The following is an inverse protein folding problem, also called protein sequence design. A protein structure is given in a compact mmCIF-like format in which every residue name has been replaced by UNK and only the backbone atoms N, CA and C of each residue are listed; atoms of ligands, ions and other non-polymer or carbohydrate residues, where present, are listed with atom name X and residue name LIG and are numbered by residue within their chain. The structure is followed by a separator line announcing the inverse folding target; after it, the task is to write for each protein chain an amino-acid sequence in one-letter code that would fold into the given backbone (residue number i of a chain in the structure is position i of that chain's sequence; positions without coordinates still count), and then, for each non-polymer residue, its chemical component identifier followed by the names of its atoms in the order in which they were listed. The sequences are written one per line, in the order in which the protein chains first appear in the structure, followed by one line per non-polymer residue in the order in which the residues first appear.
data_IF_620439898572
#
_entry.id   IF_620439898572
#
_cell.length_a   1.000
_cell.length_b   1.000
_cell.length_c   1.000
_cell.angle_alpha   90.00
_cell.angle_beta   90.00
_cell.angle_gamma   90.00
#
_symmetry.space_group_name_H-M   'P 1'
#
loop_
_entity.id
_entity.type
_entity.pdbx_description
1 polymer ?
#
# COMPACT_ATOMS: atom_id res chain seq x y z
N UNK A 1 38.32 14.35 0.97
CA UNK A 1 37.50 15.52 1.06
C UNK A 1 36.37 15.52 -0.07
N UNK A 2 36.97 15.50 -1.27
CA UNK A 2 35.89 15.19 -2.47
C UNK A 2 34.81 14.40 -3.13
N UNK A 3 35.22 13.18 -2.34
CA UNK A 3 34.82 11.76 -2.78
C UNK A 3 33.92 11.56 -1.82
N UNK A 4 33.52 11.92 -0.56
CA UNK A 4 32.46 11.67 0.38
C UNK A 4 31.52 12.86 -0.24
N UNK A 5 31.66 13.70 -0.74
CA UNK A 5 30.61 15.10 -1.48
C UNK A 5 29.99 14.51 -2.69
N UNK A 6 30.85 13.44 -3.43
CA UNK A 6 30.24 13.19 -4.50
C UNK A 6 29.30 11.37 -4.26
N UNK A 7 29.64 10.99 -3.13
CA UNK A 7 28.66 9.68 -2.94
C UNK A 7 27.21 10.41 -2.34
N UNK A 8 27.55 11.41 -1.42
CA UNK A 8 26.24 12.41 -0.96
C UNK A 8 25.27 12.92 -2.29
N UNK A 9 25.88 13.25 -3.07
CA UNK A 9 24.87 13.70 -4.33
C UNK A 9 24.59 12.74 -5.18
N UNK A 10 25.26 11.97 -5.05
CA UNK A 10 24.21 10.21 -6.02
C UNK A 10 23.55 9.85 -5.25
N UNK A 11 23.18 10.11 -3.78
CA UNK A 11 21.86 9.39 -3.26
C UNK A 11 20.92 10.26 -3.06
N UNK A 12 21.21 11.44 -2.83
CA UNK A 12 20.48 12.54 -2.99
C UNK A 12 18.69 12.80 -3.82
N UNK A 13 19.40 12.43 -5.21
CA UNK A 13 17.87 12.44 -5.85
C UNK A 13 17.16 11.20 -5.62
N UNK A 14 17.71 10.09 -5.59
CA UNK A 14 16.77 8.60 -5.02
C UNK A 14 15.99 9.40 -3.40
N UNK A 15 16.80 9.64 -2.74
CA UNK A 15 15.76 10.23 -1.42
C UNK A 15 14.96 10.95 -1.91
N UNK A 16 15.24 12.26 -2.54
CA UNK A 16 14.15 13.23 -3.28
C UNK A 16 12.68 12.30 -3.63
N UNK A 17 13.13 11.32 -4.96
CA UNK A 17 12.12 10.49 -5.41
C UNK A 17 11.19 9.88 -4.39
N UNK A 18 12.33 8.98 -3.60
CA UNK A 18 11.31 7.98 -2.75
C UNK A 18 10.35 9.19 -1.39
N UNK A 19 10.72 10.48 -0.98
CA UNK A 19 10.41 11.20 -0.29
C UNK A 19 9.32 11.58 -1.33
N UNK A 20 8.92 11.88 -2.32
CA UNK A 20 7.44 12.84 -2.97
C UNK A 20 7.22 11.55 -3.15
N UNK A 21 7.28 10.09 -3.12
CA UNK A 21 6.40 8.94 -4.18
C UNK A 21 5.74 8.62 -2.27
N UNK A 22 5.95 9.02 -1.17
CA UNK A 22 6.05 8.35 0.05
C UNK A 22 4.68 9.58 0.40
N UNK A 23 5.10 11.04 0.61
CA UNK A 23 4.17 12.16 0.58
C UNK A 23 2.69 12.27 -0.45
N UNK A 24 2.59 11.30 -1.60
CA UNK A 24 1.94 10.96 -2.13
C UNK A 24 1.02 9.90 -2.19
N UNK A 25 1.45 9.23 -1.55
CA UNK A 25 0.78 7.61 -0.94
C UNK A 25 0.03 8.26 0.30
N UNK A 26 0.21 9.15 0.88
CA UNK A 26 0.43 9.46 2.49
C UNK A 26 -0.88 10.31 2.26
N UNK A 27 -1.69 11.28 1.26
CA UNK A 27 -2.70 11.98 0.70
C UNK A 27 -3.82 10.75 0.71
N UNK A 28 -3.31 9.25 -0.16
CA UNK A 28 -4.36 8.73 -0.24
C UNK A 28 -4.95 7.47 0.62
N UNK A 29 -4.20 7.79 1.93
CA UNK A 29 -4.55 6.81 2.97
C UNK A 29 -5.75 6.74 3.15
N UNK A 30 -6.89 7.97 3.96
CA UNK A 30 -7.83 8.54 3.69
C UNK A 30 -8.81 7.60 2.76
N UNK A 31 -8.94 7.76 1.62
CA UNK A 31 -9.51 7.01 0.66
C UNK A 31 -9.74 5.30 0.53
N UNK A 32 -8.89 4.80 1.01
CA UNK A 32 -8.36 3.42 1.37
C UNK A 32 -8.45 2.85 2.13
N UNK A 33 -8.64 3.57 3.90
CA UNK A 33 -9.39 3.03 4.82
C UNK A 33 -10.90 2.64 4.94
N UNK A 34 -11.36 4.10 4.29
CA UNK A 34 -13.07 3.97 4.33
C UNK A 34 -13.63 3.03 3.45
N UNK A 35 -13.58 2.71 2.32
CA UNK A 35 -13.88 1.78 1.12
C UNK A 35 -14.00 0.45 2.04
N UNK A 36 -12.62 0.37 2.64
CA UNK A 36 -12.91 -1.37 3.17
C UNK A 36 -13.71 -1.62 4.48
N UNK A 37 -13.47 -0.63 5.41
CA UNK A 37 -14.44 -0.28 6.16
C UNK A 37 -15.68 -1.02 6.10
N UNK A 38 -16.73 -0.18 5.03
CA UNK A 38 -17.95 -0.38 4.56
C UNK A 38 -18.36 -2.04 4.44
N UNK A 39 -17.09 -2.75 3.07
CA UNK A 39 -17.18 -3.71 3.01
C UNK A 39 -16.90 -4.74 4.44
N UNK A 40 -16.18 -4.43 5.07
CA UNK A 40 -15.89 -5.47 6.14
C UNK A 40 -17.18 -4.88 7.48
N UNK A 41 -17.83 -3.64 7.31
CA UNK A 41 -19.13 -3.75 8.21
C UNK A 41 -20.05 -4.67 7.63
N UNK A 42 -20.07 -4.68 6.36
CA UNK A 42 -21.19 -5.60 5.60
C UNK A 42 -20.91 -6.86 5.86
N UNK A 43 -19.72 -7.33 5.69
CA UNK A 43 -19.44 -8.39 6.17
C UNK A 43 -20.08 -9.18 7.18
N UNK A 44 -19.61 -8.17 8.52
CA UNK A 44 -19.87 -8.38 9.81
C UNK A 44 -21.25 -8.47 9.83
N UNK A 45 -22.26 -7.58 9.52
CA UNK A 45 -23.66 -7.73 9.49
C UNK A 45 -24.05 -9.24 8.95
N UNK A 46 -23.84 -9.33 7.68
CA UNK A 46 -24.34 -10.31 7.15
C UNK A 46 -23.72 -11.47 8.06
N UNK A 47 -22.80 -11.61 7.97
CA UNK A 47 -22.37 -13.02 8.58
C UNK A 47 -22.57 -13.40 10.23
N UNK A 48 -22.16 -12.14 10.92
CA UNK A 48 -22.81 -11.86 12.26
C UNK A 48 -24.62 -12.36 12.74
N UNK A 49 -25.16 -11.65 11.81
CA UNK A 49 -26.62 -12.03 11.50
C UNK A 49 -27.22 -13.68 11.02
N UNK A 50 -26.38 -13.56 10.10
CA UNK A 50 -26.37 -15.03 9.58
C UNK A 50 -25.88 -16.53 9.99
N UNK A 51 -24.66 -16.29 10.52
CA UNK A 51 -23.89 -17.55 11.33
C UNK A 51 -24.13 -17.60 12.98
N UNK A 52 -23.83 -16.50 13.09
CA UNK A 52 -23.78 -16.71 14.56
C UNK A 52 -24.96 -17.02 15.38
N UNK A 53 -25.22 -17.70 15.06
CA UNK A 53 -26.51 -18.72 15.51
C UNK A 53 -26.24 -19.90 15.06
N UNK A 54 -25.80 -20.04 14.05
CA UNK A 54 -26.10 -21.76 13.03
C UNK A 54 -24.45 -22.37 13.23
N UNK A 55 -23.49 -21.61 13.33
CA UNK A 55 -21.83 -22.16 13.21
C UNK A 55 -20.95 -22.02 14.98
N UNK A 56 -20.77 -23.38 15.54
CA UNK A 56 -20.46 -22.99 16.74
C UNK A 56 -18.85 -24.07 15.94
N UNK A 57 -18.16 -22.89 16.47
CA UNK A 57 -16.53 -22.81 15.95
C UNK A 57 -15.82 -24.08 16.80
N UNK A 58 -14.99 -25.02 15.91
CA UNK A 58 -14.23 -26.15 17.39
C UNK A 58 -13.25 -25.31 18.37
N UNK A 59 -13.73 -25.59 19.47
CA UNK A 59 -12.85 -25.25 20.82
C UNK A 59 -13.74 -23.95 21.69
N UNK A 60 -14.98 -23.67 21.38
CA UNK A 60 -16.16 -22.82 21.80
C UNK A 60 -15.68 -21.05 21.68
N UNK A 61 -14.95 -21.07 20.91
CA UNK A 61 -14.76 -19.67 20.69
C UNK A 61 -15.46 -18.65 19.49
N UNK A 62 -15.96 -17.81 19.90
CA UNK A 62 -17.06 -16.94 18.71
C UNK A 62 -16.72 -16.88 17.16
N UNK A 63 -17.13 -16.96 16.50
CA UNK A 63 -16.93 -17.11 14.87
C UNK A 63 -16.96 -15.49 14.72
N UNK A 64 -17.76 -14.95 15.60
CA UNK A 64 -16.97 -13.15 14.71
C UNK A 64 -15.32 -12.87 15.65
N UNK A 65 -14.96 -13.88 16.47
CA UNK A 65 -13.33 -13.60 16.93
C UNK A 65 -12.02 -14.27 15.40
N UNK A 66 -12.83 -15.15 14.81
CA UNK A 66 -12.05 -15.16 13.61
C UNK A 66 -12.55 -14.85 12.38
N UNK A 67 -13.71 -14.06 12.23
CA UNK A 67 -14.05 -12.96 10.82
C UNK A 67 -13.28 -11.91 11.46
N UNK A 68 -13.54 -11.17 12.86
CA UNK A 68 -12.93 -10.11 12.49
C UNK A 68 -11.26 -9.61 11.86
N UNK A 69 -10.29 -10.42 12.59
CA UNK A 69 -9.06 -10.38 12.22
C UNK A 69 -9.22 -10.95 10.62
N UNK A 70 -10.01 -12.07 10.27
CA UNK A 70 -9.48 -12.58 8.29
C UNK A 70 -9.99 -10.99 7.82
N UNK A 71 -11.40 -10.43 7.81
CA UNK A 71 -11.81 -9.22 7.23
C UNK A 71 -10.54 -7.99 7.52
N UNK A 72 -10.19 -8.00 8.23
CA UNK A 72 -9.25 -6.91 8.71
C UNK A 72 -8.25 -6.96 7.74
N UNK A 73 -7.56 -8.27 7.66
CA UNK A 73 -6.68 -8.62 7.27
C UNK A 73 -6.37 -8.63 5.38
N UNK A 74 -7.75 -9.04 5.24
CA UNK A 74 -8.04 -8.90 3.96
C UNK A 74 -7.89 -7.72 3.05
N UNK A 75 -9.05 -6.44 4.19
CA UNK A 75 -8.27 -5.22 4.00
C UNK A 75 -7.29 -5.05 3.54
N UNK A 76 -6.50 -5.17 4.67
CA UNK A 76 -4.97 -4.31 4.83
C UNK A 76 -4.08 -4.87 3.27
N UNK A 77 -4.00 -5.99 3.35
CA UNK A 77 -3.65 -7.26 1.97
C UNK A 77 -4.25 -6.33 0.72
N UNK A 78 -5.33 -6.34 -0.10
CA UNK A 78 -5.61 -5.20 -0.92
C UNK A 78 -5.62 -3.57 -1.10
N UNK A 79 -5.73 -2.91 0.30
CA UNK A 79 -5.04 -1.89 0.56
C UNK A 79 -3.18 -1.83 -0.31
N UNK A 80 -2.39 -2.24 0.64
CA UNK A 80 -1.12 -2.57 0.40
C UNK A 80 -0.91 -2.70 -1.02
N UNK A 81 -1.36 -4.08 -1.65
CA UNK A 81 -1.44 -4.31 -2.96
C UNK A 81 -1.82 -3.55 -4.18
N UNK A 82 -2.87 -2.36 -3.77
CA UNK A 82 -3.20 -1.71 -5.16
C UNK A 82 -2.68 -0.71 -4.57
N UNK A 83 -1.62 0.17 -3.58
CA UNK A 83 -1.29 1.23 -3.60
C UNK A 83 0.26 1.14 -4.54
N UNK A 84 0.87 0.04 -4.02
CA UNK A 84 2.27 -0.32 -4.71
C UNK A 84 2.07 -0.33 -6.51
N UNK A 85 0.62 -0.97 -6.69
CA UNK A 85 0.67 -1.34 -7.97
C UNK A 85 0.18 0.39 -8.74
N UNK A 86 -0.60 1.01 -8.58
CA UNK A 86 -0.99 2.26 -8.69
C UNK A 86 0.18 3.57 -8.97
N UNK A 87 1.16 3.13 -7.90
CA UNK A 87 2.58 3.58 -8.03
C UNK A 87 3.18 3.26 -9.37
N UNK A 88 3.75 1.89 -9.36
CA UNK A 88 4.15 1.72 -10.75
C UNK A 88 2.68 1.85 -12.28
N UNK A 89 1.73 1.47 -12.46
CA UNK A 89 0.93 1.97 -13.03
C UNK A 89 1.02 3.45 -13.53
N UNK A 90 1.31 4.08 -12.30
CA UNK A 90 1.04 5.71 -12.65
C UNK A 90 2.10 6.19 -13.28
N UNK A 91 3.05 5.72 -12.76
CA UNK A 91 4.49 6.74 -13.48
C UNK A 91 4.54 5.93 -14.96
N UNK A 92 4.28 4.88 -15.46
CA UNK A 92 4.04 4.68 -16.41
C UNK A 92 3.15 5.46 -17.35
N UNK A 93 1.48 5.81 -17.21
CA UNK A 93 0.98 6.42 -17.78
C UNK A 93 1.10 7.68 -17.67
N UNK A 94 1.85 8.19 -16.73
CA UNK A 94 1.82 9.93 -16.58
C UNK A 94 3.02 10.52 -17.02
N UNK A 95 3.93 9.51 -18.07
CA UNK A 95 4.86 10.33 -18.43
C UNK A 95 5.96 10.27 -17.25
N UNK A 96 6.00 10.21 -15.96
CA UNK A 96 7.55 10.40 -15.13
C UNK A 96 8.43 9.61 -15.11
N UNK A 97 8.46 8.20 -15.99
CA UNK A 97 9.03 7.50 -16.11
C UNK A 97 10.49 7.39 -17.48
N UNK A 98 9.19 8.47 -18.24
CA UNK A 98 10.21 9.05 -19.67
C UNK A 98 10.83 9.97 -19.42
N UNK A 99 10.54 10.96 -18.32
CA UNK A 99 11.44 12.17 -17.71
C UNK A 99 12.24 11.66 -16.99
N UNK A 100 12.46 10.69 -16.09
CA UNK A 100 13.57 10.29 -15.39
C UNK A 100 14.58 9.52 -16.25
N UNK A 101 13.90 9.07 -17.20
CA UNK A 101 15.68 8.75 -18.01
C UNK A 101 16.18 9.53 -18.99
N UNK A 102 15.79 11.36 -18.96
CA UNK A 102 16.69 11.83 -19.58
C UNK A 102 17.42 12.92 -18.09
N UNK A 103 16.99 12.24 -16.90
CA UNK A 103 17.57 12.73 -15.95
C UNK A 103 18.62 12.03 -15.13
N UNK A 104 19.87 12.83 -14.48
CA UNK A 104 21.19 11.73 -14.33
C UNK A 104 20.86 10.63 -13.04
N UNK A 105 19.92 9.78 -13.46
CA UNK A 105 19.57 9.14 -12.08
C UNK A 105 19.74 7.78 -12.68
N UNK A 106 20.10 6.91 -11.78
CA UNK A 106 20.30 5.18 -12.38
C UNK A 106 18.95 4.49 -12.37
N UNK A 107 19.04 3.58 -13.43
CA UNK A 107 18.06 2.81 -13.53
C UNK A 107 17.08 2.06 -12.92
N UNK A 108 18.58 1.55 -11.67
CA UNK A 108 18.43 0.90 -10.51
C UNK A 108 17.67 2.11 -9.42
N UNK A 109 18.08 2.96 -8.91
CA UNK A 109 17.63 4.28 -8.31
C UNK A 109 16.15 4.02 -8.81
N UNK A 110 15.84 4.14 -9.80
CA UNK A 110 14.31 4.48 -10.46
C UNK A 110 13.27 3.36 -9.83
N UNK A 111 14.34 2.04 -10.05
CA UNK A 111 13.34 0.68 -9.83
C UNK A 111 13.00 0.73 -8.22
N UNK A 112 14.37 0.70 -7.45
CA UNK A 112 14.20 1.16 -6.13
C UNK A 112 13.41 1.70 -5.10
N UNK A 113 13.12 2.98 -5.95
CA UNK A 113 11.98 4.01 -6.06
C UNK A 113 10.64 3.85 -5.95
N UNK A 114 10.12 3.18 -6.83
CA UNK A 114 8.96 2.41 -7.36
C UNK A 114 8.39 1.33 -6.68
N UNK A 115 9.47 0.44 -5.90
CA UNK A 115 9.30 -0.49 -5.42
C UNK A 115 8.69 -0.69 -4.24
#
# INVERSE_FOLDING_TARGET
MKQSLRQELRWTPFFILFYREIRRYLKVLIQTIVAPLINSSLYLLIFGVSLGASISVPGGVSYLAFLIPGLVMMSCLNNCFQNSSSSIVSAKFGGDLEDFRVSPLSDQQIIWAYA
#
